data_IF_359474175080
#
_entry.id   IF_359474175080
#
_cell.length_a   1.000
_cell.length_b   1.000
_cell.length_c   1.000
_cell.angle_alpha   90.00
_cell.angle_beta   90.00
_cell.angle_gamma   90.00
#
_symmetry.space_group_name_H-M   'P 1'
#
loop_
_entity.id
_entity.type
_entity.pdbx_description
1 polymer ?
#
# COMPACT_ATOMS: atom_id res chain seq x y z
N UNK A 1 -7.66 20.44 -13.61
CA UNK A 1 -7.03 19.48 -13.54
C UNK A 1 -6.85 18.06 -12.54
N UNK A 2 -6.84 17.27 -12.61
CA UNK A 2 -6.46 16.16 -11.68
C UNK A 2 -4.65 16.10 -11.16
N UNK A 3 -4.75 15.99 -9.73
CA UNK A 3 -3.44 16.37 -9.18
C UNK A 3 -3.10 14.74 -9.16
N UNK A 4 -2.20 14.30 -9.87
CA UNK A 4 -1.85 12.91 -9.13
C UNK A 4 -0.51 12.97 -7.65
N UNK A 5 -0.92 11.97 -7.38
CA UNK A 5 0.39 12.23 -6.23
C UNK A 5 1.24 11.02 -6.31
N UNK A 6 2.56 11.19 -6.26
CA UNK A 6 3.40 9.60 -6.33
C UNK A 6 3.35 8.98 -5.18
N UNK A 7 3.25 7.71 -4.62
CA UNK A 7 3.25 7.09 -3.54
C UNK A 7 4.86 6.43 -3.39
N UNK A 8 5.26 5.75 -2.03
CA UNK A 8 6.19 5.43 -1.75
C UNK A 8 6.06 4.13 -2.84
N UNK A 9 6.96 2.85 -2.57
CA UNK A 9 7.24 1.36 -2.82
C UNK A 9 6.78 0.43 -1.75
N UNK A 10 6.71 -0.63 -1.98
CA UNK A 10 6.89 -1.95 -1.05
C UNK A 10 7.78 -1.89 -0.44
N UNK A 11 7.33 -1.61 1.12
CA UNK A 11 8.53 -1.68 2.11
C UNK A 11 8.97 -2.91 2.22
N UNK A 12 8.64 -3.67 2.58
CA UNK A 12 8.65 -5.26 2.36
C UNK A 12 9.57 -5.75 1.82
N UNK A 13 9.68 -5.37 0.75
CA UNK A 13 10.22 -6.27 -0.75
C UNK A 13 11.39 -5.45 -0.36
N UNK A 14 11.30 -3.97 -0.72
CA UNK A 14 12.85 -2.93 -0.57
C UNK A 14 13.41 -3.31 0.31
N UNK A 15 13.57 -3.68 1.36
CA UNK A 15 14.51 -4.32 2.63
C UNK A 15 14.58 -5.59 2.10
N UNK A 16 13.94 -6.14 1.85
CA UNK A 16 14.60 -7.87 1.10
C UNK A 16 15.26 -7.68 -0.02
N UNK A 17 14.72 -7.06 -0.74
CA UNK A 17 15.85 -7.18 -2.36
C UNK A 17 17.06 -5.98 -1.86
N UNK A 18 16.80 -5.01 -1.59
CA UNK A 18 18.35 -4.43 -1.09
C UNK A 18 19.05 -3.97 0.05
N UNK A 19 18.44 -4.78 0.96
CA UNK A 19 19.29 -4.92 2.31
C UNK A 19 19.61 -5.99 2.87
N UNK A 20 18.84 -6.96 1.96
CA UNK A 20 19.25 -8.07 2.70
C UNK A 20 18.55 -8.65 3.67
N UNK A 21 16.97 -8.34 4.44
CA UNK A 21 16.83 -8.22 5.43
C UNK A 21 15.92 -9.74 5.25
N UNK A 22 15.65 -10.56 6.13
CA UNK A 22 14.85 -11.85 6.37
C UNK A 22 13.84 -11.58 7.19
N UNK A 23 12.80 -11.95 6.88
CA UNK A 23 11.58 -11.79 7.96
C UNK A 23 11.43 -12.96 7.90
N UNK A 24 10.67 -13.66 9.27
CA UNK A 24 10.15 -15.18 9.55
C UNK A 24 9.26 -14.48 10.98
N UNK A 25 8.11 -15.60 10.79
CA UNK A 25 7.44 -15.79 11.71
C UNK A 25 8.11 -15.96 13.31
N UNK A 26 9.20 -16.19 13.35
CA UNK A 26 9.37 -16.34 15.12
C UNK A 26 10.24 -14.84 15.42
N UNK A 27 11.31 -14.36 14.53
CA UNK A 27 12.13 -13.94 14.84
C UNK A 27 11.42 -12.46 14.55
N UNK A 28 10.80 -11.86 13.70
CA UNK A 28 9.92 -10.67 13.07
C UNK A 28 8.36 -10.75 12.95
N UNK A 29 8.08 -10.95 14.33
CA UNK A 29 6.24 -11.09 14.27
C UNK A 29 5.71 -9.71 13.65
N UNK A 30 6.04 -8.50 14.03
CA UNK A 30 6.01 -7.40 13.06
C UNK A 30 6.12 -7.26 11.64
N UNK A 31 6.80 -8.64 10.89
CA UNK A 31 7.54 -8.44 9.50
C UNK A 31 8.37 -6.79 9.49
N UNK A 32 8.25 -6.26 8.38
CA UNK A 32 8.66 -5.00 7.91
C UNK A 32 8.80 -3.65 8.65
N UNK A 33 7.42 -4.38 9.81
CA UNK A 33 7.36 -3.04 10.99
C UNK A 33 8.59 -3.58 12.27
N UNK A 34 9.06 -4.63 12.24
CA UNK A 34 9.63 -5.29 13.21
C UNK A 34 10.71 -4.71 12.80
N UNK A 35 11.68 -3.87 11.84
CA UNK A 35 12.94 -3.07 12.23
C UNK A 35 12.72 -1.60 13.17
N UNK A 36 11.70 -1.26 13.17
CA UNK A 36 10.94 -0.16 14.46
C UNK A 36 11.97 -0.54 15.51
N UNK A 37 11.79 -2.30 15.67
CA UNK A 37 12.83 -2.50 16.89
C UNK A 37 14.30 -3.15 16.94
N UNK A 38 13.90 -3.74 15.46
CA UNK A 38 15.78 -4.68 15.79
C UNK A 38 16.74 -3.75 15.02
N UNK A 39 16.60 -2.90 14.07
CA UNK A 39 17.50 -2.44 13.41
C UNK A 39 16.76 -0.61 12.37
N UNK A 40 16.39 0.31 13.24
CA UNK A 40 15.89 1.02 12.47
C UNK A 40 16.74 2.33 11.87
N UNK A 41 17.77 2.04 12.11
CA UNK A 41 18.93 2.69 10.98
C UNK A 41 18.71 2.50 9.30
N UNK A 42 18.26 0.91 9.64
CA UNK A 42 18.63 0.02 7.89
C UNK A 42 16.85 0.58 7.64
N UNK A 43 15.89 0.59 8.62
CA UNK A 43 14.73 1.05 7.90
C UNK A 43 14.54 2.22 7.39
N UNK A 44 14.91 3.63 8.14
CA UNK A 44 15.21 5.36 7.70
C UNK A 44 15.96 4.94 6.16
N UNK A 45 17.86 4.02 5.90
CA UNK A 45 17.72 4.21 4.92
C UNK A 45 17.38 3.54 4.03
N UNK A 46 16.40 2.52 3.79
CA UNK A 46 15.57 1.94 2.89
C UNK A 46 14.51 3.57 2.70
N UNK A 47 13.27 3.81 3.69
CA UNK A 47 12.26 4.71 3.17
C UNK A 47 13.26 6.21 3.18
N UNK A 48 14.57 6.77 3.12
CA UNK A 48 15.18 7.40 2.69
C UNK A 48 15.56 7.19 1.04
N UNK A 49 15.35 5.95 0.37
CA UNK A 49 15.91 5.91 -1.26
C UNK A 49 14.29 6.33 -2.02
N UNK A 50 13.23 5.87 -1.07
CA UNK A 50 11.83 6.80 -1.76
C UNK A 50 11.90 8.27 -1.47
N UNK A 51 11.83 8.55 -0.58
CA UNK A 51 12.36 9.95 -0.71
C UNK A 51 12.90 10.41 -1.65
N UNK A 52 14.73 10.03 -1.95
CA UNK A 52 15.22 10.37 -2.87
C UNK A 52 14.42 10.30 -4.43
N UNK A 53 14.19 9.26 -4.64
CA UNK A 53 12.77 8.77 -5.86
C UNK A 53 11.88 9.72 -5.94
N UNK A 54 11.99 10.97 -5.26
CA UNK A 54 11.09 11.96 -5.55
C UNK A 54 9.42 11.85 -5.32
N UNK A 55 8.93 10.99 -4.64
CA UNK A 55 7.64 10.30 -3.93
C UNK A 55 7.04 12.11 -3.28
N UNK A 56 5.82 11.75 -3.60
CA UNK A 56 4.84 13.00 -3.05
C UNK A 56 4.01 12.49 -1.22
N UNK A 57 3.55 10.81 -1.50
CA UNK A 57 3.77 10.68 0.24
C UNK A 57 4.40 9.45 0.02
N UNK A 58 4.84 9.69 2.03
CA UNK A 58 5.71 8.03 2.47
C UNK A 58 4.33 7.78 3.33
N UNK A 59 4.61 6.36 3.36
CA UNK A 59 3.94 5.72 4.61
C UNK A 59 4.59 5.33 5.60
N UNK A 60 3.88 5.30 6.77
CA UNK A 60 4.88 4.96 8.22
C UNK A 60 4.90 3.57 7.98
N UNK A 61 6.19 3.03 8.59
CA UNK A 61 6.29 1.05 8.97
C UNK A 61 5.65 0.84 10.22
N UNK A 62 4.23 0.95 9.90
CA UNK A 62 3.52 0.83 10.59
C UNK A 62 2.26 -0.34 9.88
N UNK A 63 2.43 -0.84 9.34
CA UNK A 63 1.47 -1.91 8.37
C UNK A 63 1.22 -2.78 9.33
N UNK A 64 1.77 -3.68 9.74
CA UNK A 64 1.92 -4.86 11.16
C UNK A 64 1.96 -4.32 12.28
N UNK A 65 1.88 -2.92 13.04
CA UNK A 65 2.04 -2.64 14.29
C UNK A 65 0.28 -3.09 14.88
N UNK A 66 0.83 -4.07 15.73
CA UNK A 66 -0.34 -4.44 16.62
C UNK A 66 0.01 -4.41 17.96
N UNK A 67 -1.14 -4.59 19.13
CA UNK A 67 -0.61 -5.09 20.42
C UNK A 67 0.39 -6.25 20.42
N UNK A 68 -0.82 -7.23 19.77
CA UNK A 68 -0.68 -8.37 19.64
C UNK A 68 1.13 -8.93 19.24
N UNK A 69 1.46 -7.88 18.45
CA UNK A 69 2.97 -8.00 17.31
C UNK A 69 3.79 -7.73 18.39
N UNK A 70 3.54 -6.63 19.05
CA UNK A 70 4.54 -6.36 19.99
C UNK A 70 4.48 -6.88 21.30
N UNK A 71 3.53 -7.74 21.81
CA UNK A 71 3.64 -8.44 22.75
C UNK A 71 4.21 -10.16 22.60
N UNK A 72 4.28 -10.58 21.54
CA UNK A 72 5.66 -11.49 20.56
C UNK A 72 6.56 -10.75 20.38
N UNK A 73 7.14 -9.79 20.13
CA UNK A 73 8.42 -9.00 20.16
C UNK A 73 9.43 -9.29 21.03
N UNK A 74 10.22 -10.03 21.38
CA UNK A 74 10.93 -10.37 22.46
C UNK A 74 12.65 -9.22 22.18
N UNK A 75 13.04 -8.35 23.10
CA UNK A 75 14.35 -7.59 22.84
C UNK A 75 15.08 -8.41 24.37
N UNK A 76 16.14 -7.68 24.50
CA UNK A 76 17.35 -7.57 25.69
C UNK A 76 16.55 -6.68 26.71
N UNK A 77 15.65 -5.67 26.05
CA UNK A 77 14.99 -5.01 26.95
C UNK A 77 14.00 -5.65 27.73
N UNK A 78 12.91 -6.54 26.95
CA UNK A 78 11.57 -6.74 26.91
C UNK A 78 11.76 -8.08 26.97
N UNK A 79 12.31 -8.92 27.46
CA UNK A 79 12.35 -10.60 27.30
C UNK A 79 11.57 -11.44 27.23
N UNK A 80 10.46 -10.84 27.66
CA UNK A 80 8.79 -11.53 27.70
C UNK A 80 7.91 -10.56 26.53
N UNK A 81 8.77 -10.16 25.78
CA UNK A 81 7.65 -9.12 25.46
C UNK A 81 7.43 -7.84 25.08
N UNK A 82 7.38 -7.13 24.12
CA UNK A 82 7.08 -5.39 24.45
C UNK A 82 5.53 -5.06 24.93
N UNK A 83 5.71 -4.52 26.31
CA UNK A 83 4.53 -4.27 26.83
C UNK A 83 3.65 -3.13 26.24
N UNK A 84 2.36 -2.88 26.59
CA UNK A 84 1.36 -1.84 26.35
C UNK A 84 2.36 -1.06 25.91
N UNK A 85 2.94 0.14 26.93
CA UNK A 85 2.93 1.18 27.75
C UNK A 85 4.65 1.54 27.13
N UNK A 86 5.22 1.06 26.60
CA UNK A 86 6.40 0.84 25.97
C UNK A 86 5.97 0.75 24.03
N UNK A 87 4.97 0.48 23.65
CA UNK A 87 4.77 0.97 22.18
C UNK A 87 4.88 2.18 21.88
N UNK A 88 4.13 3.04 22.36
CA UNK A 88 4.54 4.52 22.36
C UNK A 88 5.75 5.01 21.58
N UNK A 89 6.83 4.51 21.96
CA UNK A 89 8.72 4.68 21.66
C UNK A 89 8.68 4.36 19.89
N UNK A 90 8.41 3.24 19.80
CA UNK A 90 8.28 2.64 18.69
C UNK A 90 7.40 3.28 17.93
N UNK A 91 6.48 4.26 17.76
CA UNK A 91 5.71 4.71 16.64
C UNK A 91 5.98 5.98 16.77
N UNK A 92 6.94 6.46 17.95
CA UNK A 92 7.64 7.59 17.72
C UNK A 92 8.92 7.86 16.55
N UNK A 93 9.29 6.55 17.01
CA UNK A 93 10.44 6.25 15.95
C UNK A 93 9.78 6.08 14.32
N UNK A 94 8.96 5.33 14.21
CA UNK A 94 8.32 5.16 13.10
C UNK A 94 7.66 6.25 12.61
N UNK A 95 7.02 7.62 12.87
CA UNK A 95 6.82 8.78 12.27
C UNK A 95 8.18 9.56 12.41
N UNK A 96 8.72 9.17 13.42
CA UNK A 96 10.28 10.69 12.73
C UNK A 96 10.94 9.77 11.93
N UNK A 97 11.35 8.65 11.76
CA UNK A 97 12.01 8.19 10.75
C UNK A 97 11.40 8.35 8.90
N UNK A 98 9.67 8.39 9.00
CA UNK A 98 9.36 9.02 7.84
C UNK A 98 9.56 10.09 7.56
N UNK A 99 9.44 11.20 8.66
CA UNK A 99 9.72 12.50 8.72
C UNK A 99 11.31 13.20 8.19
N UNK A 100 12.24 12.23 8.44
CA UNK A 100 13.64 12.54 8.26
C UNK A 100 13.93 11.99 6.44
N UNK A 101 13.23 10.64 6.08
CA UNK A 101 13.27 10.18 5.12
C UNK A 101 12.26 11.30 3.66
N UNK A 102 11.60 12.00 4.44
CA UNK A 102 11.38 12.98 3.47
C UNK A 102 12.33 13.89 2.68
N UNK A 103 12.91 13.45 1.44
CA UNK A 103 13.86 14.72 1.01
C UNK A 103 12.76 16.11 0.74
N UNK A 104 11.62 15.92 -0.01
CA UNK A 104 10.74 17.66 -0.37
C UNK A 104 10.04 18.03 0.88
N UNK A 105 10.03 18.80 1.25
CA UNK A 105 8.97 19.78 2.73
C UNK A 105 7.71 19.22 2.28
N UNK A 106 7.23 19.58 1.28
CA UNK A 106 5.53 19.17 0.22
C UNK A 106 5.17 17.70 0.64
N UNK A 107 6.72 16.98 0.70
CA UNK A 107 5.61 15.15 0.97
C UNK A 107 5.35 15.55 1.98
N UNK A 108 4.17 14.81 1.70
CA UNK A 108 3.29 13.97 2.98
C UNK A 108 3.53 13.00 3.46
N UNK A 109 3.16 12.48 4.95
CA UNK A 109 3.17 11.08 5.65
C UNK A 109 1.99 10.63 5.71
N UNK A 110 1.70 9.22 5.23
CA UNK A 110 0.55 8.77 5.79
C UNK A 110 0.52 7.97 6.42
N UNK A 111 -0.01 7.55 7.55
CA UNK A 111 -0.35 6.32 8.23
C UNK A 111 -0.48 5.19 7.71
N UNK A 112 0.10 3.88 8.04
CA UNK A 112 -0.13 2.77 7.35
C UNK A 112 -0.69 1.71 8.36
N UNK A 113 -1.64 1.37 8.22
CA UNK A 113 -2.52 0.13 8.75
C UNK A 113 -2.97 -1.05 7.67
N UNK A 114 -2.39 -1.30 7.82
CA UNK A 114 -3.13 -3.21 7.04
C UNK A 114 -3.96 -3.82 7.75
N UNK A 115 -4.88 -5.21 7.54
CA UNK A 115 -6.31 -5.19 7.62
C UNK A 115 -5.58 -6.11 9.16
N UNK A 116 -6.45 -7.01 10.00
CA UNK A 116 -6.16 -8.03 10.85
C UNK A 116 -5.26 -8.94 9.98
N UNK A 117 -5.58 -9.49 9.03
CA UNK A 117 -5.10 -10.44 8.69
C UNK A 117 -3.60 -10.15 8.72
N UNK A 118 -2.77 -9.13 8.49
CA UNK A 118 -1.57 -9.07 8.12
C UNK A 118 -0.70 -8.50 9.56
N UNK A 119 -1.52 -9.13 10.26
CA UNK A 119 -1.01 -9.25 12.12
C UNK A 119 -1.13 -10.38 12.49
N UNK A 120 -1.53 -11.68 11.31
CA UNK A 120 -1.72 -13.04 11.86
C UNK A 120 -0.27 -13.44 11.30
N UNK A 121 0.18 -14.41 12.39
CA UNK A 121 0.97 -15.62 11.91
C UNK A 121 0.31 -17.35 11.22
N UNK A 122 0.42 -17.83 10.36
CA UNK A 122 1.06 -16.86 9.07
C UNK A 122 0.13 -15.62 8.43
N UNK A 123 0.27 -15.14 8.21
CA UNK A 123 -0.46 -13.96 7.30
C UNK A 123 -1.61 -14.35 6.44
N UNK A 124 -2.64 -13.57 7.14
CA UNK A 124 -3.90 -14.00 5.84
C UNK A 124 -4.96 -12.75 5.09
N UNK A 125 -3.94 -11.90 5.17
CA UNK A 125 -4.21 -10.73 4.68
C UNK A 125 -4.96 -10.68 2.91
N UNK A 126 -4.77 -11.38 2.28
CA UNK A 126 -4.61 -12.16 1.21
C UNK A 126 -5.86 -13.48 0.90
N UNK A 127 -6.36 -14.09 2.07
CA UNK A 127 -7.32 -15.11 2.04
C UNK A 127 -8.58 -14.56 2.62
N UNK A 128 -8.39 -13.37 3.77
CA UNK A 128 -9.74 -12.97 4.65
C UNK A 128 -9.91 -14.32 5.82
N UNK A 129 -8.91 -14.94 6.14
CA UNK A 129 -9.29 -16.33 6.62
C UNK A 129 -9.08 -16.34 8.36
N UNK A 130 -9.65 -15.48 8.73
CA UNK A 130 -9.52 -15.07 9.96
C UNK A 130 -9.94 -16.04 11.10
N UNK A 131 -9.26 -15.67 12.53
CA UNK A 131 -9.20 -16.87 13.48
C UNK A 131 -10.88 -16.29 13.83
N UNK A 132 -11.79 -17.26 15.26
CA UNK A 132 -12.66 -17.05 15.25
C UNK A 132 -13.16 -16.07 16.19
N UNK A 133 -12.34 -15.78 16.96
CA UNK A 133 -11.93 -13.96 17.85
C UNK A 133 -12.11 -13.49 16.92
N UNK A 134 -11.81 -13.53 15.68
CA UNK A 134 -11.82 -11.63 14.81
C UNK A 134 -12.70 -12.08 13.76
N UNK A 135 -13.46 -13.21 13.29
CA UNK A 135 -14.63 -13.57 12.37
C UNK A 135 -15.71 -12.23 12.53
N UNK A 136 -15.81 -11.18 12.71
CA UNK A 136 -16.74 -10.90 12.84
C UNK A 136 -16.66 -9.09 12.71
N UNK A 137 -17.10 -8.12 12.16
CA UNK A 137 -17.40 -7.02 11.83
C UNK A 137 -17.46 -6.14 13.74
N UNK A 138 -17.85 -6.81 14.58
CA UNK A 138 -17.69 -6.33 15.76
C UNK A 138 -16.32 -6.25 16.32
N UNK A 139 -15.85 -7.28 15.71
CA UNK A 139 -14.70 -7.65 16.85
C UNK A 139 -13.33 -7.38 16.16
N UNK A 140 -13.36 -7.04 14.71
CA UNK A 140 -13.13 -5.88 14.27
C UNK A 140 -13.08 -4.74 14.20
N UNK A 141 -14.19 -4.11 14.49
CA UNK A 141 -14.04 -2.61 14.68
C UNK A 141 -13.35 -2.58 16.05
N UNK A 142 -14.01 -3.58 17.00
CA UNK A 142 -13.10 -3.21 18.35
C UNK A 142 -11.13 -3.09 18.30
N UNK A 143 -10.66 -4.38 17.49
CA UNK A 143 -9.19 -4.41 17.19
C UNK A 143 -9.13 -2.84 16.23
N UNK A 144 -9.27 -2.78 15.17
CA UNK A 144 -8.59 -1.02 14.67
C UNK A 144 -9.32 -0.35 15.33
N UNK A 145 -10.06 0.07 16.74
CA UNK A 145 -10.50 1.07 17.09
C UNK A 145 -9.22 1.29 18.03
N UNK A 146 -9.07 -0.08 18.94
CA UNK A 146 -7.61 0.07 19.77
C UNK A 146 -6.46 0.26 19.15
N UNK A 147 -6.31 -0.45 17.69
CA UNK A 147 -5.35 -0.03 17.33
C UNK A 147 -4.93 1.51 16.47
N UNK A 148 -5.94 2.37 16.15
CA UNK A 148 -5.97 3.79 16.25
C UNK A 148 -5.45 4.14 17.82
N UNK A 149 -5.93 3.85 18.65
CA UNK A 149 -5.96 4.63 19.76
C UNK A 149 -4.22 4.13 20.18
N UNK A 150 -3.55 3.15 19.69
CA UNK A 150 -2.15 3.62 20.30
C UNK A 150 -1.51 4.35 19.81
N UNK A 151 -1.76 5.32 18.63
CA UNK A 151 -0.97 6.78 18.09
C UNK A 151 -1.75 7.37 18.65
N UNK A 152 -3.19 7.68 19.04
CA UNK A 152 -3.65 8.65 19.37
C UNK A 152 -3.22 8.67 21.07
N UNK A 153 -3.09 7.91 21.54
CA UNK A 153 -2.72 7.86 23.37
C UNK A 153 -0.97 8.03 23.54
N UNK A 154 -0.34 7.43 22.16
CA UNK A 154 1.80 8.11 22.15
C UNK A 154 1.92 9.33 22.13
N UNK A 155 2.73 9.52 22.82
CA UNK A 155 3.12 11.23 23.50
C UNK A 155 3.60 11.55 22.36
N UNK A 156 3.38 13.15 22.03
CA UNK A 156 4.14 13.93 20.74
C UNK A 156 3.15 14.41 20.05
N UNK A 157 1.91 14.13 20.32
CA UNK A 157 1.13 14.10 18.76
C UNK A 157 1.31 13.49 17.64
N UNK A 158 1.33 12.19 18.08
CA UNK A 158 1.69 11.89 16.57
C UNK A 158 1.25 11.93 15.24
N UNK A 159 -0.31 12.46 15.29
CA UNK A 159 -1.35 12.28 14.32
C UNK A 159 -1.42 13.80 13.90
N UNK A 160 -0.78 14.45 14.16
CA UNK A 160 -0.70 16.30 14.03
C UNK A 160 0.64 16.47 12.82
N UNK A 161 1.52 14.95 13.09
CA UNK A 161 2.93 15.16 12.23
C UNK A 161 2.25 14.18 11.19
N UNK A 162 1.06 13.86 10.45
CA UNK A 162 0.61 13.01 9.69
C UNK A 162 -0.60 13.78 8.52
N UNK A 163 -0.27 13.54 7.53
CA UNK A 163 -1.40 14.17 6.60
C UNK A 163 -2.69 12.76 5.99
N UNK A 164 -2.75 12.07 5.99
CA UNK A 164 -3.42 10.79 6.05
C UNK A 164 -3.33 9.70 6.61
N UNK A 165 -3.98 8.68 6.64
CA UNK A 165 -4.35 7.59 7.39
C UNK A 165 -4.53 6.64 5.96
N UNK A 166 -3.95 5.76 6.27
CA UNK A 166 -3.55 4.07 4.87
C UNK A 166 -4.53 3.46 5.58
N UNK A 167 -5.55 2.81 5.73
CA UNK A 167 -6.02 1.41 5.34
C UNK A 167 -6.26 0.77 4.32
N UNK A 168 -5.37 -0.22 4.41
CA UNK A 168 -4.26 -0.80 3.04
C UNK A 168 -5.07 -2.40 2.91
N UNK A 169 -5.35 -3.26 1.60
CA UNK A 169 -5.06 -4.52 1.33
C UNK A 169 -6.14 -5.31 2.14
N UNK A 170 -7.70 -4.45 2.51
CA UNK A 170 -8.44 -4.75 2.96
C UNK A 170 -8.97 -5.91 1.92
N UNK A 171 -9.21 -7.02 2.73
CA UNK A 171 -9.24 -8.82 2.53
C UNK A 171 -11.24 -8.81 2.56
N UNK A 172 -12.24 -8.28 2.93
CA UNK A 172 -13.22 -8.56 3.50
C UNK A 172 -14.32 -7.48 3.98
N UNK A 173 -15.41 -7.26 3.40
CA UNK A 173 -16.43 -6.43 3.24
C UNK A 173 -16.69 -5.88 4.79
N UNK A 174 -16.91 -6.85 5.70
CA UNK A 174 -17.15 -6.29 7.21
C UNK A 174 -15.77 -5.92 7.41
N UNK A 175 -14.41 -6.07 7.65
CA UNK A 175 -13.36 -5.25 7.59
C UNK A 175 -13.66 -3.34 7.22
N UNK A 176 -13.92 -3.54 5.53
CA UNK A 176 -14.11 -2.52 5.53
C UNK A 176 -14.72 -1.61 6.08
N UNK A 177 -16.03 -1.97 6.32
CA UNK A 177 -16.76 -1.51 7.28
C UNK A 177 -16.67 -1.23 8.89
N UNK A 178 -15.85 -1.92 9.67
CA UNK A 178 -15.05 -1.96 10.69
C UNK A 178 -14.30 -0.61 10.61
N UNK A 179 -13.77 -0.48 9.61
CA UNK A 179 -12.69 0.21 9.75
C UNK A 179 -13.39 1.99 10.00
N UNK A 180 -14.18 2.23 8.89
CA UNK A 180 -15.30 3.05 8.73
C UNK A 180 -15.85 3.39 10.45
N UNK A 181 -15.85 2.81 10.96
CA UNK A 181 -16.57 2.58 12.46
C UNK A 181 -15.27 3.11 13.47
N UNK A 182 -14.37 2.46 13.23
CA UNK A 182 -13.43 3.16 13.78
C UNK A 182 -12.49 4.22 13.94
N UNK A 183 -12.27 4.44 12.34
CA UNK A 183 -12.02 5.95 12.24
C UNK A 183 -12.40 6.98 12.46
N UNK A 184 -14.22 6.89 12.34
CA UNK A 184 -15.36 7.81 12.75
C UNK A 184 -15.20 7.55 14.51
N UNK A 185 -15.28 6.98 15.31
CA UNK A 185 -15.45 6.73 16.54
C UNK A 185 -13.95 6.76 17.54
N UNK A 186 -12.66 6.88 16.48
CA UNK A 186 -11.52 7.68 17.55
C UNK A 186 -11.29 9.07 17.53
N UNK A 187 -12.07 9.36 16.87
CA UNK A 187 -12.21 11.02 16.85
C UNK A 187 -11.03 11.14 15.73
N UNK A 188 -10.70 10.79 14.93
CA UNK A 188 -9.17 11.35 13.88
C UNK A 188 -10.23 11.95 12.82
N UNK A 189 -9.58 13.40 12.69
CA UNK A 189 -9.88 14.15 11.32
C UNK A 189 -9.01 13.92 10.29
N UNK A 190 -7.78 13.48 10.30
CA UNK A 190 -7.12 13.14 8.65
C UNK A 190 -8.12 12.72 7.88
N UNK A 191 -7.52 13.30 6.78
CA UNK A 191 -8.59 12.50 5.21
C UNK A 191 -7.65 10.65 5.63
N UNK A 192 -8.30 9.99 4.84
CA UNK A 192 -7.95 8.68 4.88
C UNK A 192 -8.55 7.95 3.95
N UNK A 193 -7.80 7.17 3.11
CA UNK A 193 -8.17 6.07 2.42
C UNK A 193 -8.57 4.68 2.70
N UNK A 194 -8.68 4.02 1.92
CA UNK A 194 -9.31 2.85 2.18
C UNK A 194 -9.16 1.95 0.34
N UNK A 195 -7.98 1.06 0.52
CA UNK A 195 -7.79 -0.13 -0.31
C UNK A 195 -7.81 -1.41 -0.38
N UNK A 196 -8.60 -1.90 -0.93
CA UNK A 196 -9.00 -3.30 -0.83
C UNK A 196 -8.25 -4.22 -1.65
N UNK A 197 -7.68 -5.65 -1.08
CA UNK A 197 -6.79 -6.61 -2.63
C UNK A 197 -8.01 -7.16 -3.40
N UNK A 198 -7.53 -7.56 -4.74
CA UNK A 198 -8.24 -9.01 -4.86
C UNK A 198 -7.64 -9.68 -6.09
N UNK A 199 -7.05 -10.75 -5.15
CA UNK A 199 -5.87 -11.56 -5.68
C UNK A 199 -6.06 -12.34 -6.24
N UNK A 200 -7.94 -12.83 -7.10
CA UNK A 200 -8.00 -13.82 -7.59
C UNK A 200 -8.40 -13.56 -9.17
N UNK A 201 -9.03 -14.02 -9.97
CA UNK A 201 -9.18 -13.47 -11.10
C UNK A 201 -10.47 -12.88 -11.34
N UNK A 202 -11.60 -13.31 -10.68
CA UNK A 202 -12.82 -13.13 -10.29
C UNK A 202 -13.49 -11.74 -10.23
N UNK A 203 -11.96 -10.78 -9.71
CA UNK A 203 -12.80 -9.29 -9.06
C UNK A 203 -13.20 -9.10 -8.16
N UNK A 204 -13.15 -9.93 -7.35
CA UNK A 204 -14.02 -10.21 -5.97
C UNK A 204 -12.94 -9.83 -5.19
N UNK A 205 -12.78 -9.58 -3.71
CA UNK A 205 -12.42 -9.51 -2.14
C UNK A 205 -12.23 -11.16 -2.02
N UNK A 206 -11.06 -11.25 -0.95
CA UNK A 206 -11.27 -12.96 -0.16
C UNK A 206 -12.44 -13.38 0.14
N UNK A 207 -12.54 -12.59 0.59
CA UNK A 207 -14.15 -12.95 0.86
C UNK A 207 -15.32 -13.19 -0.02
N UNK A 208 -15.16 -12.98 -1.48
CA UNK A 208 -16.25 -13.10 -2.18
C UNK A 208 -17.26 -12.10 -2.77
N UNK A 209 -16.93 -10.66 -1.94
CA UNK A 209 -17.81 -9.71 -2.08
C UNK A 209 -17.36 -9.22 -3.45
N UNK A 210 -17.84 -7.91 -3.86
CA UNK A 210 -18.32 -7.71 -5.24
C UNK A 210 -17.56 -6.02 -5.30
N UNK A 211 -16.71 -5.59 -6.48
CA UNK A 211 -16.08 -4.07 -6.08
C UNK A 211 -17.51 -3.01 -5.71
N UNK A 212 -18.41 -3.46 -6.19
CA UNK A 212 -19.92 -2.64 -6.04
C UNK A 212 -20.06 -2.36 -4.55
N UNK A 213 -20.09 -3.82 -3.46
CA UNK A 213 -20.46 -3.95 -2.42
C UNK A 213 -19.45 -3.17 -1.56
N UNK A 214 -17.97 -3.51 -1.78
CA UNK A 214 -17.11 -2.72 -1.92
C UNK A 214 -17.25 -0.84 -1.41
N UNK A 215 -17.45 -0.47 -2.91
CA UNK A 215 -17.52 1.36 -2.58
C UNK A 215 -19.20 1.57 -2.42
N UNK A 216 -20.00 0.47 -1.73
CA UNK A 216 -21.48 0.43 -1.01
C UNK A 216 -20.97 0.89 0.17
N UNK A 217 -20.01 -0.20 0.85
CA UNK A 217 -19.92 -0.19 1.86
C UNK A 217 -18.97 1.29 2.09
N UNK A 218 -17.75 1.87 1.67
CA UNK A 218 -16.82 2.84 1.87
C UNK A 218 -17.78 4.07 1.59
N UNK A 219 -18.59 3.74 0.81
CA UNK A 219 -19.13 5.54 0.43
C UNK A 219 -20.66 5.67 1.23
N UNK A 220 -21.42 4.45 1.66
CA UNK A 220 -22.30 4.81 2.42
C UNK A 220 -22.46 5.71 3.27
N UNK A 221 -23.28 6.70 3.71
CA UNK A 221 -23.13 7.99 5.03
C UNK A 221 -23.67 7.54 6.06
N UNK A 222 -23.06 7.93 6.93
CA UNK A 222 -23.09 7.63 8.25
C UNK A 222 -23.48 8.63 9.53
N UNK A 223 -23.90 8.31 10.43
CA UNK A 223 -23.91 9.78 11.46
C UNK A 223 -23.12 10.38 11.73
N UNK A 224 -22.50 11.64 11.47
CA UNK A 224 -21.12 11.97 12.05
C UNK A 224 -20.23 10.94 11.33
N UNK A 225 -20.13 10.22 10.32
CA UNK A 225 -19.05 9.88 9.84
C UNK A 225 -18.34 10.31 8.60
N UNK A 226 -17.07 10.61 8.75
CA UNK A 226 -16.21 10.86 7.29
C UNK A 226 -16.63 9.55 6.21
N UNK A 227 -16.45 10.33 5.46
CA UNK A 227 -16.37 9.93 3.67
C UNK A 227 -14.19 9.49 3.40
N UNK A 228 -14.08 8.04 2.94
CA UNK A 228 -12.84 8.08 3.03
C UNK A 228 -13.01 9.48 2.08
N UNK A 229 -11.36 9.80 2.11
CA UNK A 229 -10.55 11.12 1.11
C UNK A 229 -10.44 9.77 -0.47
N UNK A 230 -10.06 8.62 -0.18
CA UNK A 230 -9.28 7.91 -1.63
C UNK A 230 -9.82 6.45 -1.08
N UNK A 231 -10.13 5.56 -2.39
CA UNK A 231 -10.47 4.61 -2.30
C UNK A 231 -9.67 3.76 -3.72
N UNK A 232 -9.52 2.24 -3.63
CA UNK A 232 -8.81 2.08 -4.41
C UNK A 232 -8.43 0.20 -4.02
N UNK A 233 -7.05 0.24 -4.82
CA UNK A 233 -6.66 -0.89 -5.36
C UNK A 233 -5.62 -1.22 -4.68
N UNK A 234 -4.89 -1.72 -4.07
CA UNK A 234 -3.41 -2.23 -3.73
C UNK A 234 -2.96 -4.01 -3.49
N UNK A 235 -1.80 -4.09 -3.66
CA UNK A 235 -1.26 -5.70 -3.15
C UNK A 235 -1.76 -6.84 -4.50
N UNK A 236 -2.68 -6.11 -5.43
CA UNK A 236 -3.36 -7.31 -6.67
C UNK A 236 -2.51 -6.80 -7.80
N UNK A 237 -3.19 -7.70 -8.45
CA UNK A 237 -1.80 -7.89 -10.15
C UNK A 237 -2.31 -6.66 -11.09
N UNK A 238 -0.94 -6.54 -11.60
CA UNK A 238 -1.53 -5.29 -12.54
C UNK A 238 -2.19 -5.27 -13.65
N UNK A 239 -2.51 -6.80 -14.77
CA UNK A 239 -2.89 -6.61 -15.06
C UNK A 239 -4.55 -6.86 -15.27
N UNK A 240 -4.97 -6.50 -13.65
CA UNK A 240 -6.30 -6.32 -13.48
C UNK A 240 -6.48 -4.91 -12.99
N UNK A 241 -5.81 -4.05 -12.92
CA UNK A 241 -5.90 -2.68 -12.69
C UNK A 241 -7.08 -2.35 -13.22
N UNK A 242 -6.89 -2.29 -14.54
CA UNK A 242 -7.97 -1.78 -15.83
C UNK A 242 -9.37 -2.16 -15.59
N UNK A 243 -9.28 -3.03 -15.49
CA UNK A 243 -11.04 -4.03 -14.94
C UNK A 243 -11.16 -3.53 -13.63
N UNK A 244 -10.57 -3.39 -12.80
CA UNK A 244 -11.28 -3.04 -11.45
C UNK A 244 -11.52 -1.19 -11.43
N UNK A 245 -10.84 -0.71 -12.12
CA UNK A 245 -10.50 0.69 -12.03
C UNK A 245 -11.80 1.15 -13.04
N UNK A 246 -12.15 0.50 -13.96
CA UNK A 246 -13.63 1.04 -14.63
C UNK A 246 -14.33 0.39 -13.67
N UNK A 247 -14.76 -0.78 -13.46
CA UNK A 247 -15.96 -1.58 -12.05
C UNK A 247 -16.00 -0.13 -10.55
N UNK A 248 -14.42 0.52 -10.28
CA UNK A 248 -14.71 1.60 -8.85
C UNK A 248 -15.68 2.70 -10.00
N UNK A 249 -14.85 3.09 -11.00
CA UNK A 249 -15.53 4.19 -11.69
C UNK A 249 -16.83 4.34 -11.70
N UNK A 250 -17.29 3.43 -12.15
CA UNK A 250 -19.04 3.22 -12.86
C UNK A 250 -19.73 3.27 -11.21
N UNK A 251 -19.23 2.85 -10.34
CA UNK A 251 -20.14 2.00 -8.72
C UNK A 251 -19.91 3.51 -8.27
N UNK A 252 -18.33 4.21 -9.02
CA UNK A 252 -18.65 5.76 -7.80
C UNK A 252 -19.64 6.81 -8.71
N UNK A 253 -20.14 6.19 -9.65
CA UNK A 253 -20.67 7.02 -10.81
C UNK A 253 -22.00 6.95 -10.16
N UNK A 254 -22.62 5.79 -10.41
CA UNK A 254 -23.72 5.54 -9.74
C UNK A 254 -24.09 5.75 -8.13
N UNK A 255 -23.56 5.42 -7.50
CA UNK A 255 -23.49 6.31 -5.95
C UNK A 255 -23.51 7.91 -5.98
N UNK A 256 -22.63 8.67 -6.90
CA UNK A 256 -23.04 10.46 -7.12
C UNK A 256 -24.39 10.36 -7.86
N UNK A 257 -24.63 9.69 -8.59
CA UNK A 257 -25.95 9.66 -9.43
C UNK A 257 -27.15 9.72 -8.65
N UNK A 258 -27.03 8.99 -7.46
CA UNK A 258 -28.11 8.28 -6.31
C UNK A 258 -27.71 9.53 -4.91
N UNK A 259 -27.06 10.49 -5.26
CA UNK A 259 -26.77 11.63 -4.34
C UNK A 259 -26.08 10.78 -2.26
N UNK A 260 -25.68 10.12 -2.53
CA UNK A 260 -24.74 9.21 -1.65
C UNK A 260 -23.41 10.15 -1.65
N UNK A 261 -22.74 10.15 -2.38
CA UNK A 261 -21.68 11.24 -2.06
C UNK A 261 -21.63 11.97 -3.39
N UNK A 262 -20.93 13.25 -2.72
CA UNK A 262 -21.64 14.95 -3.19
C UNK A 262 -20.20 15.16 -4.41
N UNK A 263 -18.58 14.14 -3.91
CA UNK A 263 -17.70 14.34 -5.13
C UNK A 263 -17.02 12.48 -4.76
N UNK A 264 -16.50 12.78 -6.01
CA UNK A 264 -15.56 11.38 -6.31
C UNK A 264 -14.54 11.30 -5.26
N UNK A 265 -13.76 10.25 -4.37
CA UNK A 265 -12.82 10.01 -3.66
C UNK A 265 -12.33 9.85 -4.64
N UNK A 266 -10.55 10.15 -4.06
CA UNK A 266 -9.47 10.26 -4.95
C UNK A 266 -9.07 8.48 -5.46
N UNK A 267 -8.86 7.83 -6.43
CA UNK A 267 -8.58 6.64 -7.03
C UNK A 267 -7.08 6.77 -6.36
N UNK A 268 -6.70 5.51 -5.25
CA UNK A 268 -5.83 4.47 -4.92
C UNK A 268 -4.97 3.39 -5.22
N UNK A 269 -3.94 3.51 -5.80
CA UNK A 269 -3.50 2.52 -6.96
C UNK A 269 -1.90 2.20 -6.27
N UNK A 270 -1.70 1.12 -6.11
CA UNK A 270 -0.48 0.21 -5.68
C UNK A 270 -0.43 -1.22 -5.74
N UNK A 271 -0.46 -1.69 -6.88
CA UNK A 271 -0.09 -3.20 -7.37
C UNK A 271 0.88 -3.67 -7.10
N UNK A 272 0.44 -5.05 -7.11
CA UNK A 272 1.63 -5.79 -6.80
C UNK A 272 2.68 -5.70 -7.93
N UNK A 273 4.13 -5.47 -6.75
CA UNK A 273 5.21 -5.63 -8.23
C UNK A 273 6.02 -7.00 -7.93
N UNK A 274 5.32 -7.90 -7.50
CA UNK A 274 6.30 -9.11 -7.24
C UNK A 274 5.83 -10.10 -8.54
N UNK A 275 5.24 -9.95 -9.65
CA UNK A 275 4.85 -10.39 -10.79
C UNK A 275 4.11 -11.48 -10.34
N UNK A 276 3.72 -11.65 -9.39
CA UNK A 276 2.33 -12.69 -8.50
C UNK A 276 3.31 -13.66 -7.97
N UNK A 277 3.81 -13.99 -7.22
CA UNK A 277 5.13 -14.26 -6.65
C UNK A 277 4.54 -13.97 -4.95
N UNK A 278 4.09 -14.82 -4.46
CA UNK A 278 3.67 -14.55 -2.70
C UNK A 278 5.36 -15.24 -2.24
N UNK A 279 5.33 -14.36 -0.50
CA UNK A 279 6.36 -14.71 -0.09
C UNK A 279 5.98 -15.73 0.77
N UNK A 280 6.45 -17.11 0.92
CA UNK A 280 5.99 -18.29 2.02
C UNK A 280 7.22 -17.91 3.12
N UNK A 281 6.48 -17.98 4.32
CA UNK A 281 7.18 -17.39 5.02
C UNK A 281 7.92 -18.75 5.76
N UNK A 282 7.27 -19.72 5.31
CA UNK A 282 8.27 -20.85 6.06
C UNK A 282 8.92 -21.21 5.21
N UNK A 283 9.79 -21.07 3.86
CA UNK A 283 10.34 -21.15 3.20
C UNK A 283 11.34 -19.90 3.18
N UNK A 284 11.17 -19.03 3.77
CA UNK A 284 11.52 -17.57 3.12
C UNK A 284 11.65 -17.58 2.07
N UNK A 285 11.25 -17.79 1.15
CA UNK A 285 11.41 -17.45 -0.41
C UNK A 285 10.37 -17.07 -1.26
N UNK A 286 10.50 -16.32 -2.66
CA UNK A 286 8.92 -15.65 -2.99
C UNK A 286 9.23 -17.22 -3.89
N UNK A 287 7.56 -17.35 -3.80
CA UNK A 287 7.31 -18.41 -4.45
C UNK A 287 5.78 -17.81 -5.56
N UNK A 288 5.63 -18.58 -6.85
CA UNK A 288 4.70 -18.56 -7.61
C UNK A 288 3.36 -19.48 -6.83
N UNK A 289 2.51 -19.47 -7.19
CA UNK A 289 1.28 -19.81 -6.56
C UNK A 289 1.18 -21.14 -7.18
N UNK A 290 1.16 -22.10 -6.72
CA UNK A 290 0.83 -23.66 -7.96
C UNK A 290 1.43 -24.06 -8.77
N UNK A 291 2.75 -24.31 -8.28
CA UNK A 291 3.39 -25.32 -9.22
C UNK A 291 3.06 -25.39 -10.82
N UNK A 292 2.81 -24.46 -11.53
CA UNK A 292 3.06 -24.25 -12.84
C UNK A 292 4.41 -24.19 -13.39
N UNK A 293 4.54 -25.63 -13.94
CA UNK A 293 5.78 -26.24 -14.63
C UNK A 293 5.91 -25.36 -16.19
N UNK A 294 6.76 -25.07 -16.30
CA UNK A 294 7.00 -24.06 -17.53
C UNK A 294 6.21 -24.49 -19.13
N UNK A 295 4.80 -24.22 -18.76
CA UNK A 295 4.53 -24.84 -20.17
C UNK A 295 2.87 -23.82 -20.49
N UNK A 296 2.36 -23.43 -19.47
CA UNK A 296 1.58 -22.24 -20.15
C UNK A 296 2.31 -21.27 -20.37
N UNK A 297 2.64 -20.92 -21.64
CA UNK A 297 2.66 -19.71 -22.12
C UNK A 297 1.77 -18.84 -22.11
N UNK A 298 1.48 -17.96 -21.76
CA UNK A 298 0.44 -16.82 -21.82
C UNK A 298 1.15 -16.05 -22.83
N UNK A 299 0.36 -15.92 -23.92
CA UNK A 299 1.01 -15.19 -24.94
C UNK A 299 0.80 -13.29 -24.66
N UNK A 300 2.08 -13.38 -23.72
CA UNK A 300 2.33 -11.76 -23.65
C UNK A 300 3.63 -11.45 -23.92
N UNK A 301 3.98 -11.50 -25.09
CA UNK A 301 5.25 -11.42 -25.89
C UNK A 301 6.52 -12.22 -25.15
N UNK A 302 7.11 -13.11 -25.78
CA UNK A 302 8.13 -13.56 -25.58
C UNK A 302 9.14 -13.30 -25.61
N UNK A 303 9.87 -12.44 -24.82
CA UNK A 303 11.66 -11.74 -24.51
C UNK A 303 11.53 -12.33 -22.99
N UNK A 304 12.33 -13.13 -23.24
CA UNK A 304 13.56 -13.71 -22.34
C UNK A 304 13.66 -12.32 -21.34
N UNK A 305 13.30 -12.60 -19.84
CA UNK A 305 14.45 -11.93 -18.71
C UNK A 305 15.39 -12.23 -18.42
N UNK A 306 16.95 -12.37 -19.09
CA UNK A 306 17.95 -12.82 -18.82
C UNK A 306 17.93 -11.24 -18.57
N UNK A 307 18.22 -11.13 -17.32
CA UNK A 307 19.07 -9.93 -16.58
C UNK A 307 17.92 -8.56 -16.08
N UNK A 308 17.33 -8.45 -14.44
CA UNK A 308 17.11 -8.07 -13.87
C UNK A 308 16.94 -6.07 -14.03
N UNK A 309 15.76 -6.48 -14.90
CA UNK A 309 14.91 -5.18 -15.52
C UNK A 309 13.27 -5.63 -15.10
N UNK A 310 12.86 -4.61 -14.35
CA UNK A 310 11.53 -4.60 -13.95
C UNK A 310 10.54 -3.52 -15.00
N UNK A 311 9.63 -3.98 -15.44
CA UNK A 311 8.36 -3.69 -16.80
C UNK A 311 8.08 -2.38 -15.54
N UNK A 312 8.13 -1.31 -15.70
CA UNK A 312 6.87 -0.35 -14.97
C UNK A 312 6.12 0.05 -15.63
N UNK A 313 4.84 -0.23 -15.49
CA UNK A 313 3.62 0.14 -15.87
C UNK A 313 3.39 1.16 -15.04
N UNK A 314 2.60 2.51 -15.50
CA UNK A 314 2.13 3.09 -15.04
C UNK A 314 0.50 3.03 -15.36
N UNK A 315 -0.49 3.58 -14.68
CA UNK A 315 -1.74 3.64 -14.61
C UNK A 315 -2.24 5.13 -13.75
N UNK A 316 -2.34 5.90 -14.77
CA UNK A 316 -3.41 7.25 -14.54
C UNK A 316 -4.56 7.61 -14.71
N UNK A 317 -5.29 7.61 -13.75
CA UNK A 317 -6.73 8.15 -14.38
C UNK A 317 -7.09 9.81 -14.10
N UNK A 318 -7.71 9.99 -15.77
CA UNK A 318 -7.57 11.46 -15.41
C UNK A 318 -8.92 11.65 -15.87
N UNK A 319 -9.62 12.22 -15.22
CA UNK A 319 -11.30 12.38 -15.64
C UNK A 319 -11.55 11.09 -15.80
N UNK A 320 -12.81 10.93 -16.81
CA UNK A 320 -13.38 9.92 -17.27
C UNK A 320 -12.22 8.83 -18.66
N UNK A 321 -10.86 8.50 -18.00
CA UNK A 321 -9.99 8.08 -19.12
C UNK A 321 -9.17 7.74 -18.17
N UNK A 322 -9.22 6.13 -18.47
CA UNK A 322 -7.73 5.09 -18.10
C UNK A 322 -6.51 5.65 -19.01
N UNK A 323 -5.20 5.86 -18.72
CA UNK A 323 -4.15 5.98 -19.15
C UNK A 323 -2.99 5.18 -18.98
N UNK A 324 -3.20 4.17 -19.62
CA UNK A 324 -1.99 3.18 -19.63
C UNK A 324 -0.39 3.59 -20.33
N UNK A 325 0.62 3.52 -19.69
CA UNK A 325 2.15 3.70 -20.28
C UNK A 325 2.77 2.33 -20.24
N UNK A 326 3.31 1.79 -21.11
CA UNK A 326 4.27 0.58 -20.88
C UNK A 326 5.50 1.21 -21.41
N UNK A 327 6.58 0.74 -20.48
CA UNK A 327 7.83 1.39 -20.78
C UNK A 327 8.98 -0.12 -21.28
N UNK A 328 9.22 -0.48 -22.77
CA UNK A 328 10.17 -1.51 -22.56
C UNK A 328 11.23 -0.57 -22.52
N UNK A 329 12.43 -0.82 -21.73
CA UNK A 329 13.61 -1.07 -22.03
C UNK A 329 14.73 -1.43 -23.12
N UNK A 330 14.79 -1.16 -24.56
CA UNK A 330 15.18 -1.51 -25.20
C UNK A 330 16.18 -0.54 -25.66
N UNK A 331 17.13 -0.23 -26.32
CA UNK A 331 18.35 0.76 -27.01
C UNK A 331 17.58 2.18 -28.04
N UNK A 332 16.48 1.83 -27.92
CA UNK A 332 15.83 3.37 -28.50
C UNK A 332 14.87 3.86 -27.83
N UNK A 333 14.66 4.48 -27.14
CA UNK A 333 13.51 5.55 -26.53
C UNK A 333 12.10 5.80 -27.59
N UNK A 334 11.23 4.98 -27.43
CA UNK A 334 9.92 5.24 -27.74
C UNK A 334 8.94 5.74 -26.97
N UNK A 335 8.56 6.21 -26.54
CA UNK A 335 7.21 6.03 -25.88
C UNK A 335 5.62 6.48 -26.52
N UNK A 336 5.16 5.38 -26.39
CA UNK A 336 3.66 5.12 -26.98
C UNK A 336 3.26 5.49 -26.19
N UNK A 337 2.23 7.18 -26.35
CA UNK A 337 1.14 7.29 -25.48
C UNK A 337 -0.18 7.42 -26.40
N UNK A 338 -0.82 6.43 -26.24
CA UNK A 338 -2.39 6.17 -26.84
C UNK A 338 -3.12 7.48 -25.95
N UNK A 339 -3.29 8.77 -26.91
CA UNK A 339 -4.06 9.66 -27.32
C UNK A 339 -5.34 9.23 -26.67
N UNK A 340 -6.23 9.43 -25.80
CA UNK A 340 -7.29 9.92 -25.43
C UNK A 340 -7.73 11.70 -25.11
N UNK A 341 -8.07 12.40 -25.88
CA UNK A 341 -7.81 13.76 -26.06
C UNK A 341 -8.05 14.86 -24.86
N UNK A 342 -6.65 15.64 -25.09
CA UNK A 342 -6.79 16.87 -24.59
C UNK A 342 -6.26 17.12 -22.80
N UNK A 343 -5.98 16.14 -22.49
CA UNK A 343 -5.89 15.93 -20.45
C UNK A 343 -4.32 16.42 -20.55
N UNK A 344 -3.55 15.25 -21.29
CA UNK A 344 -2.12 14.91 -20.79
C UNK A 344 -0.86 15.81 -21.16
N UNK A 345 -1.38 16.76 -21.07
CA UNK A 345 -0.09 17.84 -20.87
C UNK A 345 0.60 18.07 -19.81
N UNK A 346 -0.06 18.35 -18.47
CA UNK A 346 0.24 18.62 -17.69
C UNK A 346 0.64 17.68 -16.62
N UNK A 347 0.32 16.11 -17.34
CA UNK A 347 0.37 15.01 -16.28
C UNK A 347 2.25 14.16 -17.16
N UNK A 348 2.20 14.36 -18.12
CA UNK A 348 3.31 13.97 -18.54
C UNK A 348 4.57 14.69 -18.49
N UNK A 349 4.61 16.20 -18.25
CA UNK A 349 5.71 17.00 -18.24
C UNK A 349 6.48 16.73 -16.37
N UNK A 350 5.51 16.20 -15.23
CA UNK A 350 6.10 15.77 -14.26
C UNK A 350 6.77 14.48 -14.16
N UNK A 351 5.84 13.36 -15.09
CA UNK A 351 6.36 12.47 -15.08
C UNK A 351 7.38 12.49 -15.95
N UNK A 352 7.73 12.98 -17.13
CA UNK A 352 9.06 13.17 -17.76
C UNK A 352 10.31 13.70 -16.93
N UNK A 353 9.83 14.70 -16.14
CA UNK A 353 11.24 15.28 -14.94
C UNK A 353 11.45 14.10 -13.78
N UNK A 354 10.65 13.27 -13.34
CA UNK A 354 10.93 12.43 -12.48
C UNK A 354 11.31 10.90 -13.04
N UNK A 355 11.23 10.84 -14.26
CA UNK A 355 11.89 9.31 -15.07
C UNK A 355 12.64 10.21 -15.44
N UNK A 356 13.42 11.16 -15.77
CA UNK A 356 14.43 11.51 -16.29
C UNK A 356 15.74 11.72 -15.04
N UNK A 357 14.90 12.28 -13.96
CA UNK A 357 16.00 12.19 -12.47
C UNK A 357 16.24 10.48 -11.99
N UNK A 358 15.35 9.64 -12.42
CA UNK A 358 15.98 8.13 -12.14
C UNK A 358 16.44 7.56 -12.73
N UNK A 359 16.40 8.10 -14.37
CA UNK A 359 17.27 7.97 -15.27
C UNK A 359 18.71 8.74 -15.42
N UNK A 360 18.76 9.91 -14.98
CA UNK A 360 20.13 10.29 -14.34
C UNK A 360 20.90 10.37 -13.21
N UNK A 361 20.14 9.22 -12.02
CA UNK A 361 20.78 8.58 -10.70
C UNK A 361 21.44 7.45 -11.39
N UNK A 362 20.68 6.41 -12.02
CA UNK A 362 20.77 5.49 -12.55
C UNK A 362 22.56 5.45 -13.28
N UNK A 363 22.82 6.45 -13.93
CA UNK A 363 24.28 6.72 -14.70
C UNK A 363 25.05 7.43 -13.74
N UNK A 364 25.31 7.58 -12.68
CA UNK A 364 25.88 7.97 -11.34
C UNK A 364 26.88 6.56 -10.63
N UNK A 365 26.12 5.37 -10.96
CA UNK A 365 26.52 4.23 -10.45
C UNK A 365 25.45 4.22 -8.76
N UNK A 366 24.98 5.34 -8.41
CA UNK A 366 24.13 5.37 -7.13
C UNK A 366 22.70 4.97 -7.92
N UNK A 367 22.17 4.39 -8.84
CA UNK A 367 20.99 4.30 -9.65
C UNK A 367 20.54 2.81 -9.53
N UNK A 368 21.89 1.60 -8.99
CA UNK A 368 21.05 0.39 -8.98
C UNK A 368 20.25 0.41 -8.32
N UNK A 369 19.55 0.61 -7.11
CA UNK A 369 18.80 0.54 -6.21
C UNK A 369 17.45 1.05 -6.51
N UNK A 370 17.19 2.28 -6.78
CA UNK A 370 16.08 3.38 -7.40
C UNK A 370 15.78 2.68 -8.70
N UNK A 371 16.17 2.19 -9.52
CA UNK A 371 15.79 1.27 -10.46
C UNK A 371 15.20 0.27 -10.69
N UNK A 372 14.88 -0.38 -9.18
CA UNK A 372 13.97 -1.55 -8.74
C UNK A 372 12.85 -1.44 -8.24
N UNK A 373 12.30 -0.19 -7.72
CA UNK A 373 11.53 0.06 -6.58
C UNK A 373 10.37 0.61 -7.85
N UNK A 374 9.64 0.05 -7.00
CA UNK A 374 7.57 -0.26 -7.49
C UNK A 374 7.64 1.16 -7.24
N UNK A 375 7.33 2.10 -8.15
CA UNK A 375 6.54 3.62 -7.67
C UNK A 375 4.98 3.10 -7.58
N UNK A 376 4.31 3.94 -6.69
CA UNK A 376 2.82 3.70 -6.61
C UNK A 376 2.47 5.03 -6.61
N UNK A 377 0.97 5.17 -7.02
CA UNK A 377 0.27 6.37 -7.65
C UNK A 377 -1.10 6.43 -6.26
N UNK A 378 -1.29 7.79 -6.25
CA UNK A 378 -2.64 8.37 -5.68
C UNK A 378 -3.14 9.62 -6.93
N UNK A 379 -4.17 9.29 -7.43
CA UNK A 379 -4.74 10.10 -8.66
C UNK A 379 -5.95 10.67 -7.99
#
# INVERSE_FOLDING_TARGET
MATVQILDGGLGTSLQDHYGIKFDSTNTPLWASHMLVSDPDTLQSCQQDFGHAGIDVLLTATYQVSPEGFARTKTPAYPNGIPPEAIGQFLQTAVGIAERAKVRDAAKIALSLGPYGACMIPGQEYSGAYDAAHDSEEALYQWHLQRLRLFLDAEGDLLSRMQYVAFETLPRLDEVRAVRRAIRDSGITLPFWISCVFPREDDCLPDGSSVEAVVQAATTPTKNGLLPWGLGVNCTKVHKLPGLVDQFGACITRAMSRGQVTAAPSLVLYPDGTNGEVYNTTTQTWEKPGGQTEGEKDTVCPHTYSQGWSVLTFIALVGDSIVTSRQECYHKRTFQVIPCGRVLQGVSSRYQETSRRILRMGNSGEGGILAKMSLQILV
#
